data_IF_525425988632
#
_entry.id   IF_525425988632
#
_cell.length_a   1.000
_cell.length_b   1.000
_cell.length_c   1.000
_cell.angle_alpha   90.00
_cell.angle_beta   90.00
_cell.angle_gamma   90.00
#
_symmetry.space_group_name_H-M   'P 1'
#
loop_
_entity.id
_entity.type
_entity.pdbx_description
1 polymer ?
#
# COMPACT_ATOMS: atom_id res chain seq x y z
N UNK A 1 68.80 21.48 1.96
CA UNK A 1 67.88 22.00 0.82
C UNK A 1 67.59 20.43 0.14
N UNK A 2 66.41 19.91 0.22
CA UNK A 2 66.00 18.93 -0.86
C UNK A 2 65.04 19.31 -1.62
N UNK A 3 65.00 18.81 -3.08
CA UNK A 3 64.39 20.12 -4.59
C UNK A 3 63.05 18.88 -4.26
N UNK A 4 62.15 19.46 -4.53
CA UNK A 4 60.80 18.80 -5.16
C UNK A 4 60.40 18.98 -6.45
N UNK A 5 60.03 17.64 -6.87
CA UNK A 5 60.01 17.72 -8.47
C UNK A 5 58.53 17.25 -8.25
N UNK A 6 57.77 18.30 -8.50
CA UNK A 6 56.04 17.97 -9.41
C UNK A 6 56.32 17.66 -10.35
N UNK A 7 55.78 16.05 -10.39
CA UNK A 7 55.42 15.85 -12.28
C UNK A 7 53.97 15.59 -12.45
N UNK A 8 53.68 16.69 -13.24
CA UNK A 8 52.13 16.94 -13.69
C UNK A 8 52.10 15.97 -14.75
N UNK A 9 51.20 14.86 -14.47
CA UNK A 9 51.02 13.93 -15.87
C UNK A 9 49.41 14.03 -16.58
N UNK A 10 49.25 15.09 -17.63
CA UNK A 10 48.03 15.25 -17.89
C UNK A 10 47.79 13.99 -19.14
N UNK A 11 46.79 12.89 -18.83
CA UNK A 11 46.73 12.35 -19.63
C UNK A 11 44.93 12.39 -19.99
N UNK A 12 44.58 13.24 -20.80
CA UNK A 12 43.40 13.26 -21.81
C UNK A 12 42.84 12.54 -22.69
N UNK A 13 42.88 11.26 -22.40
CA UNK A 13 41.31 10.78 -23.48
C UNK A 13 40.05 10.84 -23.69
N UNK A 14 40.01 11.85 -24.35
CA UNK A 14 38.24 11.69 -24.50
C UNK A 14 38.33 10.53 -25.64
N UNK A 15 37.36 9.57 -25.02
CA UNK A 15 36.56 8.92 -26.09
C UNK A 15 35.14 9.25 -26.28
N UNK A 16 34.17 9.21 -27.11
CA UNK A 16 33.10 9.30 -27.14
C UNK A 16 32.28 7.95 -26.58
N UNK A 17 31.87 7.90 -25.47
CA UNK A 17 31.27 7.00 -24.71
C UNK A 17 29.97 7.01 -25.62
N UNK A 18 29.40 6.82 -26.91
CA UNK A 18 28.29 6.94 -27.84
C UNK A 18 27.04 6.16 -27.01
N UNK A 19 26.31 7.71 -26.53
CA UNK A 19 25.12 6.99 -26.39
C UNK A 19 24.26 6.65 -27.80
N UNK A 20 24.67 4.98 -27.56
CA UNK A 20 24.00 4.52 -28.93
C UNK A 20 22.20 4.15 -28.33
N UNK A 21 22.04 4.88 -29.27
CA UNK A 21 20.27 5.17 -28.76
C UNK A 21 19.66 3.97 -29.50
N UNK A 22 18.58 3.17 -28.56
CA UNK A 22 18.18 1.93 -28.69
C UNK A 22 17.93 1.89 -30.23
N UNK A 23 18.34 0.52 -30.21
CA UNK A 23 17.67 0.33 -32.01
C UNK A 23 16.48 0.45 -32.16
N UNK A 24 15.40 0.89 -33.02
CA UNK A 24 13.93 1.05 -33.30
C UNK A 24 13.19 -0.41 -33.98
N UNK A 25 14.47 -1.38 -34.66
CA UNK A 25 14.31 -2.25 -35.28
C UNK A 25 14.18 -3.50 -34.03
N UNK A 26 14.64 -3.26 -32.80
CA UNK A 26 14.77 -4.30 -31.66
C UNK A 26 12.83 -5.13 -31.90
N UNK A 27 12.80 -6.64 -32.18
CA UNK A 27 11.23 -6.66 -31.95
C UNK A 27 11.29 -6.59 -30.31
N UNK A 28 9.81 -7.16 -29.73
CA UNK A 28 9.64 -6.56 -28.29
C UNK A 28 10.44 -7.89 -28.40
N UNK A 29 11.27 -8.02 -26.93
CA UNK A 29 12.26 -9.02 -26.52
C UNK A 29 11.00 -10.16 -25.72
N UNK A 30 10.96 -10.96 -26.27
CA UNK A 30 10.04 -12.37 -25.70
C UNK A 30 10.07 -12.18 -24.12
N UNK A 31 8.82 -12.19 -23.51
CA UNK A 31 9.08 -11.86 -21.87
C UNK A 31 9.29 -13.29 -21.89
N UNK A 32 10.65 -13.35 -21.00
CA UNK A 32 11.82 -14.27 -20.48
C UNK A 32 10.87 -15.08 -19.56
N UNK A 33 9.97 -16.07 -19.27
CA UNK A 33 9.28 -16.33 -17.66
C UNK A 33 10.51 -16.41 -16.78
N UNK A 34 10.26 -15.47 -15.68
CA UNK A 34 10.52 -15.37 -14.96
C UNK A 34 10.60 -16.33 -13.81
N UNK A 35 11.89 -16.83 -13.59
CA UNK A 35 11.74 -18.05 -12.33
C UNK A 35 10.84 -17.61 -11.41
N UNK A 36 10.03 -19.09 -10.69
CA UNK A 36 9.47 -18.51 -9.11
C UNK A 36 10.36 -17.82 -8.61
N UNK A 37 10.06 -16.83 -7.65
CA UNK A 37 10.97 -15.78 -6.84
C UNK A 37 10.44 -17.10 -5.39
N UNK A 38 11.20 -16.92 -4.18
CA UNK A 38 10.99 -17.40 -3.38
C UNK A 38 9.88 -16.17 -2.29
N UNK A 39 10.24 -15.26 -3.05
CA UNK A 39 9.76 -13.96 -2.19
C UNK A 39 8.26 -13.62 -2.81
N UNK A 40 7.03 -13.60 -1.89
CA UNK A 40 5.70 -13.16 -2.03
C UNK A 40 6.21 -11.52 -2.74
N UNK A 41 7.10 -10.72 -2.27
CA UNK A 41 7.12 -9.31 -2.67
C UNK A 41 8.33 -8.71 -3.55
N UNK A 42 8.59 -10.03 -4.39
CA UNK A 42 9.96 -9.57 -5.63
C UNK A 42 9.08 -8.39 -6.59
N UNK A 43 9.59 -7.40 -6.86
CA UNK A 43 8.92 -6.34 -7.77
C UNK A 43 9.14 -6.61 -9.51
N UNK A 44 10.03 -7.41 -9.27
CA UNK A 44 10.51 -8.27 -10.36
C UNK A 44 9.52 -9.60 -11.58
N UNK A 45 8.90 -10.30 -10.16
CA UNK A 45 7.50 -11.41 -10.47
C UNK A 45 6.79 -10.85 -10.66
N UNK A 46 5.34 -10.71 -11.62
CA UNK A 46 3.99 -10.31 -11.76
C UNK A 46 3.74 -11.78 -11.94
N UNK A 47 2.98 -12.22 -10.47
CA UNK A 47 2.11 -13.62 -9.99
C UNK A 47 1.00 -13.05 -10.82
N UNK A 48 0.17 -14.50 -10.84
CA UNK A 48 -1.14 -14.74 -11.08
C UNK A 48 -1.82 -14.88 -10.25
N UNK A 49 -3.11 -14.17 -9.48
CA UNK A 49 -3.83 -14.39 -8.65
C UNK A 49 -5.20 -14.63 -8.93
N UNK A 50 -5.70 -15.68 -8.85
CA UNK A 50 -7.26 -16.63 -9.53
C UNK A 50 -8.15 -16.46 -8.67
N UNK A 51 -9.06 -15.32 -8.44
CA UNK A 51 -10.19 -15.54 -7.02
C UNK A 51 -11.50 -15.85 -7.66
N UNK A 52 -12.16 -17.22 -7.27
CA UNK A 52 -13.39 -17.39 -7.52
C UNK A 52 -14.23 -17.45 -6.89
N UNK A 53 -15.42 -16.82 -7.12
CA UNK A 53 -16.47 -16.26 -6.19
C UNK A 53 -17.59 -17.41 -6.39
N UNK A 54 -18.12 -17.96 -5.38
CA UNK A 54 -19.59 -18.78 -5.60
C UNK A 54 -20.60 -18.01 -5.76
N UNK A 55 -20.43 -16.68 -5.11
CA UNK A 55 -21.87 -16.06 -5.36
C UNK A 55 -21.64 -15.08 -6.36
N UNK A 56 -22.83 -14.99 -7.39
CA UNK A 56 -22.98 -14.48 -8.60
C UNK A 56 -22.93 -13.13 -8.32
N UNK A 57 -23.39 -12.92 -7.17
CA UNK A 57 -23.67 -11.04 -6.70
C UNK A 57 -22.76 -10.63 -5.83
N UNK A 58 -21.27 -11.17 -5.72
CA UNK A 58 -19.94 -10.77 -4.86
C UNK A 58 -20.11 -9.66 -5.12
N UNK A 59 -19.96 -8.83 -6.04
CA UNK A 59 -19.64 -7.25 -6.39
C UNK A 59 -20.23 -6.57 -5.51
N UNK A 60 -21.29 -6.72 -5.40
CA UNK A 60 -22.67 -6.47 -4.98
C UNK A 60 -22.76 -6.32 -3.21
N UNK A 61 -22.48 -7.65 -2.81
CA UNK A 61 -22.02 -8.10 -1.48
C UNK A 61 -20.91 -7.33 -0.85
N UNK A 62 -19.85 -7.13 -1.85
CA UNK A 62 -18.42 -6.49 -1.31
C UNK A 62 -18.38 -4.90 -0.92
N UNK A 63 -19.70 -4.71 -1.42
CA UNK A 63 -20.09 -3.02 -1.07
C UNK A 63 -21.26 -2.85 -0.04
N UNK A 64 -21.61 -3.67 0.17
CA UNK A 64 -22.75 -4.19 1.49
C UNK A 64 -21.74 -4.31 2.87
N UNK A 65 -20.74 -5.35 2.78
CA UNK A 65 -19.82 -6.15 3.84
C UNK A 65 -19.29 -5.28 4.93
N UNK A 66 -18.99 -3.89 4.56
CA UNK A 66 -18.52 -2.86 5.06
C UNK A 66 -16.51 -3.35 5.87
N UNK A 67 -16.40 -2.25 6.53
CA UNK A 67 -14.97 -2.86 6.59
C UNK A 67 -14.51 -3.95 7.73
N UNK A 68 -15.73 -4.60 9.00
CA UNK A 68 -15.53 -5.55 9.06
C UNK A 68 -16.25 -7.28 8.31
N UNK A 69 -16.99 -6.78 7.37
CA UNK A 69 -17.19 -8.36 7.27
C UNK A 69 -16.34 -8.76 5.94
N UNK A 70 -16.75 -10.19 5.41
CA UNK A 70 -16.02 -10.56 4.55
C UNK A 70 -16.97 -11.31 3.52
N UNK A 71 -16.43 -11.38 2.05
CA UNK A 71 -17.05 -12.25 0.71
C UNK A 71 -16.28 -13.27 0.84
N UNK A 72 -16.40 -14.52 0.59
CA UNK A 72 -16.09 -15.58 0.93
C UNK A 72 -15.44 -16.03 -0.87
N UNK A 73 -13.66 -16.20 -1.53
CA UNK A 73 -13.54 -16.71 -2.38
C UNK A 73 -12.39 -17.98 -2.41
N UNK A 74 -12.56 -18.22 -3.27
CA UNK A 74 -11.48 -19.21 -3.66
C UNK A 74 -10.08 -19.08 -4.18
N UNK A 75 -8.48 -18.71 -3.55
CA UNK A 75 -7.45 -18.13 -4.35
C UNK A 75 -6.57 -19.06 -4.66
N UNK A 76 -6.04 -19.27 -6.14
CA UNK A 76 -5.17 -19.90 -6.45
C UNK A 76 -3.76 -18.88 -7.09
N UNK A 77 -2.82 -19.30 -6.36
CA UNK A 77 -1.77 -18.28 -6.49
C UNK A 77 -0.79 -19.47 -6.83
N UNK A 78 0.06 -19.21 -8.02
CA UNK A 78 1.13 -20.15 -8.60
C UNK A 78 1.00 -21.37 -8.52
N UNK A 79 -0.11 -21.94 -8.24
CA UNK A 79 -0.85 -23.49 -8.61
C UNK A 79 -1.21 -23.66 -7.36
N UNK A 80 -1.16 -23.50 -5.97
CA UNK A 80 -1.36 -23.55 -4.82
C UNK A 80 -2.66 -23.27 -4.62
N UNK A 81 -4.02 -24.14 -3.77
CA UNK A 81 -5.27 -23.36 -3.56
C UNK A 81 -4.92 -22.98 -2.41
N UNK A 82 -6.38 -21.97 -2.14
CA UNK A 82 -6.38 -21.26 -0.73
C UNK A 82 -8.15 -21.47 -0.64
N UNK A 83 -8.81 -22.16 -0.13
CA UNK A 83 -9.83 -22.30 -0.05
C UNK A 83 -10.45 -20.98 1.00
N UNK A 84 -11.86 -20.42 1.06
CA UNK A 84 -12.23 -20.07 1.73
C UNK A 84 -11.28 -18.53 1.91
N UNK A 85 -10.85 -17.82 1.20
CA UNK A 85 -10.14 -16.57 1.57
C UNK A 85 -11.33 -15.58 1.79
N UNK A 86 -11.55 -14.69 3.14
CA UNK A 86 -12.27 -13.81 3.24
C UNK A 86 -11.60 -12.16 2.29
N UNK A 87 -12.62 -12.05 1.51
CA UNK A 87 -12.05 -10.85 0.51
C UNK A 87 -13.01 -9.62 0.66
N UNK A 88 -12.31 -8.49 1.59
CA UNK A 88 -13.57 -7.44 1.12
C UNK A 88 -12.69 -6.02 0.77
N UNK A 89 -13.31 -4.96 0.24
CA UNK A 89 -13.24 -3.74 -0.43
C UNK A 89 -12.16 -3.14 0.94
N UNK A 90 -11.00 -2.73 0.50
CA UNK A 90 -9.93 -1.67 1.18
C UNK A 90 -9.84 -0.17 0.71
N UNK A 91 -10.33 0.88 2.28
CA UNK A 91 -9.89 2.31 1.68
C UNK A 91 -11.41 2.85 0.99
N UNK A 92 -11.33 4.22 1.92
CA UNK A 92 -12.73 4.79 1.88
C UNK A 92 -12.74 5.67 0.51
N UNK A 93 -11.96 6.36 -0.82
CA UNK A 93 -12.17 7.27 -1.15
C UNK A 93 -12.06 6.62 -2.81
N UNK A 94 -11.06 5.30 -2.80
CA UNK A 94 -10.57 4.23 -3.06
C UNK A 94 -11.49 3.31 -4.09
N UNK A 95 -12.35 2.85 -2.81
CA UNK A 95 -13.35 1.92 -3.12
C UNK A 95 -14.77 2.58 -3.38
N UNK A 96 -14.42 4.26 -3.04
CA UNK A 96 -16.17 4.58 -3.87
C UNK A 96 -15.47 5.54 -4.90
N UNK A 97 -14.12 5.59 -5.88
CA UNK A 97 -14.37 5.60 -7.15
C UNK A 97 -14.59 5.06 -8.12
N UNK A 98 -14.72 6.28 -9.30
CA UNK A 98 -15.61 5.62 -10.66
C UNK A 98 -14.45 3.98 -11.12
N UNK A 99 -15.34 3.21 -11.93
CA UNK A 99 -14.56 1.96 -12.24
C UNK A 99 -15.27 0.72 -11.49
N UNK A 100 -15.20 -0.25 -12.33
CA UNK A 100 -15.28 -2.11 -11.68
C UNK A 100 -14.05 -2.32 -11.23
N UNK A 101 -12.88 -1.70 -11.26
CA UNK A 101 -11.85 -2.33 -10.64
C UNK A 101 -11.61 -1.65 -9.09
N UNK A 102 -11.64 -2.18 -8.01
CA UNK A 102 -11.86 -1.97 -6.70
C UNK A 102 -10.87 -2.90 -6.00
N UNK A 103 -10.04 -1.59 -5.45
CA UNK A 103 -8.86 -2.38 -4.45
C UNK A 103 -9.45 -3.17 -3.42
N UNK A 104 -8.95 -4.34 -2.98
CA UNK A 104 -9.37 -5.38 -2.24
C UNK A 104 -8.51 -5.74 -1.24
N UNK A 105 -8.86 -5.84 -0.04
CA UNK A 105 -7.95 -7.13 1.26
C UNK A 105 -8.23 -8.24 1.12
N UNK A 106 -7.50 -9.16 1.02
CA UNK A 106 -7.58 -10.65 0.92
C UNK A 106 -6.96 -11.13 2.80
N UNK A 107 -7.64 -11.94 3.23
CA UNK A 107 -7.07 -12.59 4.48
C UNK A 107 -7.56 -13.83 4.55
N UNK A 108 -6.52 -14.50 3.91
CA UNK A 108 -6.42 -15.84 3.58
C UNK A 108 -6.50 -16.79 4.86
N UNK A 109 -6.45 -16.36 6.37
CA UNK A 109 -7.13 -17.64 7.60
C UNK A 109 -8.10 -17.31 7.91
N UNK A 110 -9.42 -16.09 7.37
CA UNK A 110 -10.47 -15.64 7.42
C UNK A 110 -11.52 -16.84 8.24
N UNK A 111 -11.89 -17.91 7.59
CA UNK A 111 -12.26 -19.52 7.95
C UNK A 111 -11.27 -20.44 7.85
N UNK A 112 -10.14 -20.64 7.50
CA UNK A 112 -9.76 -21.88 7.56
C UNK A 112 -8.15 -21.10 8.63
N UNK A 113 -7.82 -21.64 9.77
CA UNK A 113 -6.90 -21.13 10.69
C UNK A 113 -5.62 -21.34 10.24
N UNK A 114 -4.75 -20.69 10.29
CA UNK A 114 -3.36 -20.64 10.31
C UNK A 114 -3.09 -20.83 8.34
N UNK A 115 -3.57 -20.39 7.40
CA UNK A 115 -3.77 -20.25 6.28
C UNK A 115 -3.35 -19.09 6.00
N UNK A 116 -1.62 -19.56 5.15
CA UNK A 116 -0.55 -18.13 4.78
C UNK A 116 -0.47 -18.22 3.21
N UNK A 117 -0.12 -17.23 2.66
CA UNK A 117 0.64 -16.93 1.43
C UNK A 117 2.10 -16.66 1.46
N UNK A 118 2.88 -18.00 1.65
CA UNK A 118 4.49 -17.88 1.87
C UNK A 118 4.33 -16.65 3.04
N UNK A 119 3.73 -16.96 4.08
CA UNK A 119 4.19 -16.65 5.75
C UNK A 119 3.40 -15.19 5.97
N UNK A 120 2.46 -14.79 5.12
CA UNK A 120 1.31 -14.12 5.14
C UNK A 120 -0.26 -14.20 5.38
N UNK A 121 -0.97 -13.81 6.37
CA UNK A 121 -2.39 -14.28 6.53
C UNK A 121 -3.30 -13.19 6.00
N UNK A 122 -2.49 -11.77 5.52
CA UNK A 122 -3.63 -10.72 5.09
C UNK A 122 -2.47 -10.35 4.37
N UNK A 123 -2.86 -9.59 2.87
CA UNK A 123 -2.07 -9.23 1.44
C UNK A 123 -3.41 -7.97 0.98
N UNK A 124 -2.55 -6.97 0.36
CA UNK A 124 -3.47 -5.89 0.00
C UNK A 124 -3.89 -5.98 -1.24
N UNK A 125 -4.09 -5.67 -2.73
CA UNK A 125 -4.16 -5.40 -3.95
C UNK A 125 -5.14 -3.95 -4.05
N UNK A 126 -3.83 -3.35 -3.94
CA UNK A 126 -4.12 -1.47 -4.51
C UNK A 126 -4.40 -1.54 -5.66
N UNK A 127 -6.05 -1.03 -6.59
CA UNK A 127 -6.06 -0.88 -7.66
C UNK A 127 -5.22 0.19 -8.79
N UNK A 128 -4.53 0.84 -7.90
CA UNK A 128 -3.92 1.90 -8.82
C UNK A 128 -4.52 3.63 -8.88
N UNK A 129 -6.10 3.54 -8.17
CA UNK A 129 -6.87 4.63 -8.54
C UNK A 129 -6.57 6.28 -9.32
N UNK A 130 -5.63 6.56 -8.60
CA UNK A 130 -5.18 7.76 -8.60
C UNK A 130 -3.37 7.58 -9.30
N UNK A 131 -2.96 6.88 -9.97
CA UNK A 131 -2.06 6.53 -10.84
C UNK A 131 -1.99 5.72 -11.58
N UNK A 132 -2.04 6.98 -13.13
CA UNK A 132 -2.05 6.48 -14.08
C UNK A 132 -0.91 4.96 -14.44
N UNK A 133 0.48 5.19 -13.78
CA UNK A 133 1.40 4.68 -14.40
C UNK A 133 1.35 3.38 -12.89
N UNK A 134 0.36 2.96 -12.35
CA UNK A 134 0.60 1.79 -11.07
C UNK A 134 1.72 1.51 -10.82
N UNK A 135 3.04 2.53 -10.66
CA UNK A 135 4.20 1.89 -10.34
C UNK A 135 4.51 3.54 -9.41
N UNK A 136 3.98 3.93 -9.25
CA UNK A 136 4.20 5.52 -8.20
C UNK A 136 4.72 4.12 -6.36
N UNK A 137 3.75 4.07 -6.22
CA UNK A 137 4.11 3.42 -4.74
C UNK A 137 5.05 2.13 -5.10
N UNK A 138 4.51 1.27 -5.88
CA UNK A 138 6.10 0.61 -5.98
C UNK A 138 7.67 1.32 -5.71
N UNK A 139 8.06 1.98 -6.43
CA UNK A 139 8.94 2.97 -6.82
C UNK A 139 9.29 3.63 -5.47
N UNK A 140 8.58 4.43 -5.04
CA UNK A 140 8.16 4.94 -4.02
C UNK A 140 8.68 4.06 -2.81
N UNK A 141 8.16 3.11 -2.37
CA UNK A 141 8.26 1.98 -0.97
C UNK A 141 9.85 1.66 -1.66
N UNK A 142 10.09 1.67 -2.58
CA UNK A 142 11.64 0.10 -3.03
C UNK A 142 12.44 1.85 -2.17
N UNK A 143 12.34 2.57 -3.16
CA UNK A 143 13.34 3.71 -2.76
C UNK A 143 13.69 4.53 -1.26
N UNK A 144 12.13 4.36 -0.19
CA UNK A 144 12.40 4.73 1.05
C UNK A 144 12.98 3.51 1.89
N UNK A 145 12.91 2.14 1.56
CA UNK A 145 12.94 1.35 2.40
C UNK A 145 13.98 1.62 2.91
N UNK A 146 15.24 1.71 2.27
CA UNK A 146 16.56 1.38 2.86
C UNK A 146 16.58 2.47 4.47
N UNK A 147 15.64 3.87 4.48
CA UNK A 147 15.98 4.67 5.03
C UNK A 147 15.03 4.69 6.30
N UNK A 148 13.76 3.80 6.09
CA UNK A 148 12.52 3.96 7.28
C UNK A 148 11.90 2.93 7.14
N UNK A 149 10.74 2.48 8.07
CA UNK A 149 9.92 1.36 7.72
C UNK A 149 8.95 1.82 6.55
N UNK A 150 9.40 0.50 5.47
CA UNK A 150 8.20 0.51 4.41
C UNK A 150 7.69 -0.90 4.28
N UNK A 151 6.32 -0.60 3.60
CA UNK A 151 5.69 -2.06 3.98
C UNK A 151 6.25 -2.32 2.12
N UNK A 152 6.67 -3.79 1.72
CA UNK A 152 7.33 -4.18 0.52
C UNK A 152 6.02 -4.31 -0.91
N UNK A 153 6.25 -4.21 -1.54
CA UNK A 153 5.29 -4.00 -2.98
C UNK A 153 5.91 -5.20 -4.08
N UNK A 154 4.50 -5.49 -4.44
CA UNK A 154 5.50 -6.19 -6.07
C UNK A 154 4.27 -5.97 -6.71
N UNK A 155 3.62 -6.50 -8.01
CA UNK A 155 2.68 -6.39 -9.23
C UNK A 155 1.79 -7.68 -9.40
N UNK A 156 0.59 -8.01 -9.27
CA UNK A 156 -0.03 -9.24 -9.58
C UNK A 156 -1.44 -8.88 -10.75
N UNK A 157 -1.69 -9.72 -11.25
CA UNK A 157 -2.60 -9.90 -12.33
C UNK A 157 -3.53 -10.54 -11.33
N UNK A 158 -4.75 -10.22 -11.05
CA UNK A 158 -5.94 -10.37 -10.49
C UNK A 158 -6.63 -11.00 -11.86
N UNK A 159 -7.53 -12.46 -11.85
CA UNK A 159 -7.88 -12.81 -12.63
C UNK A 159 -9.35 -13.09 -11.15
N UNK A 160 -10.91 -12.66 -11.51
CA UNK A 160 -11.86 -12.96 -10.79
C UNK A 160 -12.67 -14.16 -11.88
N UNK A 161 -13.25 -14.94 -10.98
CA UNK A 161 -14.09 -16.34 -11.97
C UNK A 161 -13.47 -16.18 -13.44
N UNK A 162 -12.36 -16.48 -14.09
CA UNK A 162 -11.50 -16.67 -15.03
C UNK A 162 -11.32 -15.65 -15.98
N UNK A 163 -11.77 -14.14 -15.77
CA UNK A 163 -11.66 -13.46 -16.13
C UNK A 163 -10.22 -12.45 -15.74
N UNK A 164 -9.31 -12.01 -16.44
CA UNK A 164 -8.76 -10.86 -16.61
C UNK A 164 -9.51 -9.56 -15.78
N UNK A 165 -9.50 -9.52 -14.28
CA UNK A 165 -9.55 -7.88 -13.84
C UNK A 165 -8.66 -6.84 -14.02
N UNK A 166 -7.18 -7.59 -13.84
CA UNK A 166 -6.67 -6.02 -14.02
C UNK A 166 -5.17 -6.23 -13.05
N UNK A 167 -4.30 -5.32 -13.54
CA UNK A 167 -3.19 -5.74 -12.54
C UNK A 167 -3.24 -4.77 -11.46
N UNK A 168 -2.78 -5.21 -10.30
CA UNK A 168 -2.30 -4.76 -9.07
C UNK A 168 -1.39 -4.59 -8.56
N UNK A 169 -1.05 -3.63 -7.56
CA UNK A 169 -0.34 -3.36 -6.45
C UNK A 169 -0.40 -4.22 -5.30
N UNK A 170 0.44 -5.17 -5.04
CA UNK A 170 0.16 -6.09 -4.01
C UNK A 170 0.91 -5.57 -2.83
N UNK A 171 0.36 -5.06 -1.85
CA UNK A 171 1.10 -4.33 -0.54
C UNK A 171 0.55 -5.42 0.65
N UNK A 172 2.36 -5.42 1.58
CA UNK A 172 2.76 -5.59 2.20
C UNK A 172 1.17 -5.12 3.79
N UNK A 173 0.43 -5.90 4.37
CA UNK A 173 -0.11 -5.43 5.40
C UNK A 173 0.66 -5.06 6.78
N UNK A 174 0.50 -3.59 7.17
CA UNK A 174 1.42 -3.36 8.51
C UNK A 174 0.44 -4.08 9.13
N UNK A 175 1.56 -5.09 10.13
CA UNK A 175 0.87 -5.36 11.48
C UNK A 175 1.96 -6.19 11.78
N UNK A 176 1.63 -7.16 12.85
CA UNK A 176 2.86 -7.65 13.92
C UNK A 176 4.12 -8.15 12.84
N UNK A 177 3.97 -8.91 12.19
CA UNK A 177 5.00 -9.44 11.04
C UNK A 177 6.17 -8.30 10.16
N UNK A 178 4.98 -7.07 10.28
CA UNK A 178 6.38 -5.97 9.49
C UNK A 178 6.83 -5.11 10.72
N UNK A 179 6.12 -5.27 11.91
CA UNK A 179 6.68 -4.53 13.22
C UNK A 179 7.56 -5.37 13.64
N UNK A 180 7.64 -6.63 13.82
CA UNK A 180 9.09 -7.73 13.75
C UNK A 180 10.25 -7.41 13.07
N UNK A 181 9.68 -6.86 11.72
CA UNK A 181 10.85 -6.98 10.77
C UNK A 181 11.52 -5.94 10.93
N UNK A 182 11.02 -4.67 11.52
CA UNK A 182 11.66 -3.00 11.35
C UNK A 182 12.00 -2.76 12.80
N UNK A 183 11.38 -3.52 13.93
CA UNK A 183 11.83 -3.02 15.38
C UNK A 183 12.15 -4.09 15.92
N UNK A 184 13.05 -3.82 17.02
CA UNK A 184 13.02 -5.32 17.69
C UNK A 184 12.37 -5.61 19.08
N UNK A 185 11.10 -5.06 19.02
CA UNK A 185 10.11 -5.26 20.05
C UNK A 185 8.96 -5.25 18.97
N UNK A 186 8.32 -6.14 18.52
CA UNK A 186 7.52 -6.32 17.48
C UNK A 186 6.15 -6.62 17.79
N UNK A 187 5.73 -6.41 19.31
CA UNK A 187 4.54 -6.79 19.91
C UNK A 187 3.93 -5.25 20.66
N UNK A 188 4.48 -3.95 20.31
CA UNK A 188 4.14 -2.93 20.30
C UNK A 188 2.89 -1.92 19.49
N UNK A 189 2.23 -1.65 20.27
CA UNK A 189 0.85 -0.82 19.79
C UNK A 189 0.70 -0.42 18.12
N UNK A 190 0.14 -0.75 17.33
CA UNK A 190 0.26 0.07 15.78
C UNK A 190 -1.08 0.49 15.77
N UNK A 191 -0.50 2.19 15.53
CA UNK A 191 -2.07 2.89 15.39
C UNK A 191 -2.40 3.77 14.12
N UNK A 192 -3.40 3.58 13.29
CA UNK A 192 -3.73 4.56 11.97
C UNK A 192 -4.47 5.20 12.30
N UNK A 193 -3.78 6.49 11.61
CA UNK A 193 -3.77 7.73 11.88
C UNK A 193 -5.24 8.16 10.46
N UNK A 194 -6.56 7.66 11.00
CA UNK A 194 -7.33 7.51 10.20
C UNK A 194 -8.00 8.95 10.16
N UNK A 195 -8.30 9.89 9.13
CA UNK A 195 -8.97 11.52 9.49
C UNK A 195 -9.84 10.68 9.64
N UNK A 196 -10.82 11.80 11.16
CA UNK A 196 -12.29 12.09 11.42
C UNK A 196 -12.77 12.12 10.01
N UNK A 197 -13.22 11.26 9.21
CA UNK A 197 -14.79 11.98 8.58
C UNK A 197 -15.37 13.28 8.46
N UNK A 198 -15.21 14.00 7.25
CA UNK A 198 -15.90 15.17 7.72
C UNK A 198 -17.21 15.58 8.13
N UNK A 199 -17.61 15.33 9.56
CA UNK A 199 -18.70 15.37 9.77
C UNK A 199 -19.19 13.93 10.85
N UNK A 200 -18.29 13.15 11.46
CA UNK A 200 -18.51 12.52 12.75
C UNK A 200 -17.72 13.06 13.86
N UNK A 201 -18.14 13.21 15.02
CA UNK A 201 -17.27 13.17 16.11
C UNK A 201 -16.30 12.14 16.64
N UNK A 202 -15.60 12.31 16.12
CA UNK A 202 -14.12 11.03 17.00
C UNK A 202 -14.19 10.74 18.37
N UNK A 203 -13.86 9.42 18.36
CA UNK A 203 -13.66 8.60 19.47
C UNK A 203 -12.91 9.09 20.37
N UNK A 204 -13.35 10.48 20.93
CA UNK A 204 -12.61 10.90 21.83
C UNK A 204 -12.54 12.86 22.24
N UNK A 205 -14.17 13.00 21.47
CA UNK A 205 -14.70 14.40 21.76
C UNK A 205 -15.00 14.74 22.97
N UNK A 206 -13.90 15.07 24.16
CA UNK A 206 -14.15 15.54 25.07
C UNK A 206 -15.41 16.46 25.00
N UNK A 207 -16.23 16.98 25.73
CA UNK A 207 -17.90 17.60 25.68
C UNK A 207 -16.90 19.09 25.50
N UNK A 208 -16.89 19.54 24.46
CA UNK A 208 -17.20 20.47 23.88
C UNK A 208 -17.40 22.01 25.03
N UNK A 209 -16.99 22.61 25.70
CA UNK A 209 -17.75 23.61 27.18
C UNK A 209 -18.28 24.39 26.11
N UNK A 210 -20.08 24.30 26.00
CA UNK A 210 -20.93 25.32 25.09
C UNK A 210 -20.72 26.59 26.24
N UNK A 211 -20.39 27.45 25.56
CA UNK A 211 -20.39 28.68 26.24
C UNK A 211 -22.09 28.84 26.55
N UNK A 212 -21.94 28.83 27.83
CA UNK A 212 -23.76 28.94 28.40
C UNK A 212 -24.44 30.54 27.56
N UNK A 213 -25.24 30.32 27.17
CA UNK A 213 -25.91 31.61 26.31
C UNK A 213 -26.29 32.33 27.96
N UNK A 214 -25.55 33.97 27.53
CA UNK A 214 -25.82 34.58 28.84
C UNK A 214 -27.00 35.58 28.54
N UNK A 215 -28.53 34.78 29.45
CA UNK A 215 -29.38 35.91 29.36
C UNK A 215 -28.76 36.64 30.63
N UNK A 216 -29.27 37.96 30.40
CA UNK A 216 -28.92 39.32 30.91
C UNK A 216 -28.71 39.60 32.14
N UNK A 217 -27.44 40.33 33.02
CA UNK A 217 -27.12 40.97 34.26
C UNK A 217 -26.11 41.74 33.89
N UNK A 218 -26.53 42.61 33.96
CA UNK A 218 -25.47 44.11 34.37
C UNK A 218 -24.74 43.72 35.56
N UNK A 219 -23.22 44.49 35.53
CA UNK A 219 -22.62 44.58 36.58
C UNK A 219 -21.01 45.24 35.60
N UNK A 220 -21.57 46.92 36.11
CA UNK A 220 -20.20 47.89 36.28
C UNK A 220 -18.60 47.73 36.91
N UNK A 221 -17.90 47.54 35.97
CA UNK A 221 -16.58 47.11 36.84
C UNK A 221 -15.28 47.72 36.14
N UNK A 222 -14.68 48.86 36.36
CA UNK A 222 -13.54 49.07 35.32
C UNK A 222 -12.29 48.69 34.89
N UNK A 223 -11.59 49.14 34.15
CA UNK A 223 -9.80 49.12 33.75
C UNK A 223 -9.35 49.43 34.56
N UNK A 224 -8.63 49.16 35.71
CA UNK A 224 -7.26 49.71 35.84
C UNK A 224 -6.08 49.42 34.98
N UNK A 225 -5.31 50.81 34.39
CA UNK A 225 -4.51 50.89 33.57
C UNK A 225 -3.10 49.99 33.65
N UNK A 226 -1.95 49.67 32.62
CA UNK A 226 -1.00 49.06 33.36
C UNK A 226 -0.25 49.88 34.09
N UNK A 227 0.85 49.57 34.99
CA UNK A 227 1.95 50.30 35.62
C UNK A 227 3.22 49.40 35.08
N UNK A 228 3.89 50.31 34.86
CA UNK A 228 5.57 49.99 34.72
C UNK A 228 6.35 48.92 35.42
#
# INVERSE_FOLDING_TARGET
MRRFALALVLAALLGPAGWSCPDPARPPGRARAQAPSADLFDPAVVRDFHLTFHDPDWESRLAQVGETGFVYADLVVDGRAYPDVGVRLKGNSSSRGPGRKKPLNLTLDARVEGQDLMGFDTVNLNNGFADPTIARETLTTDALRPFQPMPRTAYVRAHVNGAYFGLYTLVEQIEGRFARAWFPFGDGILFKGDPVEAGMPGPGGAPTPTPRAGTGGDASGGRPAPGA
#
